data_IF_912865509616
#
_entry.id   IF_912865509616
#
_cell.length_a   1.000
_cell.length_b   1.000
_cell.length_c   1.000
_cell.angle_alpha   90.00
_cell.angle_beta   90.00
_cell.angle_gamma   90.00
#
_symmetry.space_group_name_H-M   'P 1'
#
loop_
_entity.id
_entity.type
_entity.pdbx_description
1 polymer ?
#
# COMPACT_ATOMS: atom_id res chain seq x y z
N UNK A 1 -16.43 -6.10 -1.18
CA UNK A 1 -14.93 -5.90 -0.97
C UNK A 1 -14.86 -5.96 0.86
N UNK A 2 -13.75 -6.71 0.91
CA UNK A 2 -13.52 -7.44 2.59
C UNK A 2 -12.45 -6.25 2.95
N UNK A 3 -13.15 -4.57 3.44
CA UNK A 3 -12.09 -4.39 4.24
C UNK A 3 -11.62 -4.94 5.59
N UNK A 4 -10.60 -5.58 5.60
CA UNK A 4 -10.12 -6.07 6.88
C UNK A 4 -10.09 -5.32 7.59
N UNK A 5 -10.72 -5.02 8.61
CA UNK A 5 -10.41 -4.37 10.30
C UNK A 5 -9.48 -4.62 10.14
N UNK A 6 -8.21 -4.21 9.99
CA UNK A 6 -6.67 -4.30 10.19
C UNK A 6 -6.38 -3.32 11.11
N UNK A 7 -6.30 -3.51 12.62
CA UNK A 7 -5.38 -2.63 13.41
C UNK A 7 -4.44 -1.29 12.78
N UNK A 8 -4.18 -0.07 13.09
CA UNK A 8 -4.06 0.81 12.85
C UNK A 8 -2.20 0.55 12.75
N UNK A 9 -1.89 -1.03 13.50
CA UNK A 9 -0.15 -1.02 12.84
C UNK A 9 -0.50 -2.11 11.91
N UNK A 10 -1.18 -2.88 11.55
CA UNK A 10 -1.83 -3.76 10.11
C UNK A 10 -1.64 -2.60 9.02
N UNK A 11 -2.00 -2.07 8.79
CA UNK A 11 -2.42 -0.39 7.50
C UNK A 11 -1.02 0.07 7.33
N UNK A 12 0.15 0.06 8.57
CA UNK A 12 1.23 0.72 8.88
C UNK A 12 2.26 -0.06 7.93
N UNK A 13 2.16 -1.41 8.62
CA UNK A 13 2.71 -2.71 8.29
C UNK A 13 2.99 -3.12 6.56
N UNK A 14 1.45 -2.79 6.22
CA UNK A 14 1.30 -3.00 4.46
C UNK A 14 1.82 -1.83 4.20
N UNK A 15 1.72 -0.39 4.22
CA UNK A 15 2.33 0.50 3.66
C UNK A 15 3.80 0.58 4.05
N UNK A 16 4.34 0.46 5.14
CA UNK A 16 6.34 -0.12 4.68
C UNK A 16 6.66 -1.37 4.00
N UNK A 17 5.55 -2.08 4.17
CA UNK A 17 6.10 -3.18 2.92
C UNK A 17 5.63 -2.79 1.40
N UNK A 18 4.60 -1.98 0.79
CA UNK A 18 4.28 -1.18 -0.14
C UNK A 18 5.53 -0.41 -0.67
N UNK A 19 5.57 0.86 0.56
CA UNK A 19 6.97 1.46 0.25
C UNK A 19 8.57 0.68 -0.29
N UNK A 20 9.10 -0.58 0.40
CA UNK A 20 9.50 -1.17 0.59
C UNK A 20 9.86 -1.97 -0.83
N UNK A 21 8.36 -2.20 -1.44
CA UNK A 21 8.65 -2.87 -2.71
C UNK A 21 8.65 -1.84 -3.95
N UNK A 22 8.07 -0.59 -3.95
CA UNK A 22 7.59 0.02 -4.73
C UNK A 22 8.69 1.52 -4.88
N UNK A 23 9.39 1.84 -3.64
CA UNK A 23 9.81 2.96 -3.71
C UNK A 23 9.04 4.39 -3.35
N UNK A 24 7.91 4.21 -2.69
CA UNK A 24 6.66 5.27 -2.69
C UNK A 24 6.83 6.68 -2.63
N UNK A 25 6.26 7.36 -3.59
CA UNK A 25 6.13 8.78 -3.14
C UNK A 25 5.11 9.11 -2.68
N UNK A 26 5.65 9.09 -0.83
CA UNK A 26 4.81 9.01 0.37
C UNK A 26 4.09 10.39 0.66
N UNK A 27 5.12 11.42 0.62
CA UNK A 27 4.54 12.92 0.61
C UNK A 27 3.77 12.96 -0.68
N UNK A 28 3.67 12.65 -1.72
CA UNK A 28 2.89 13.34 -3.00
C UNK A 28 1.33 12.48 -2.64
N UNK A 29 2.02 11.14 -2.01
CA UNK A 29 0.58 10.13 -1.63
C UNK A 29 -0.24 11.09 0.01
N UNK A 30 0.08 11.84 0.60
CA UNK A 30 -0.05 11.72 1.86
C UNK A 30 -0.71 13.43 1.26
N UNK A 31 -0.72 13.77 -0.14
CA UNK A 31 -1.38 14.75 -0.13
C UNK A 31 -2.36 14.77 -1.35
N UNK A 32 -2.66 13.92 -1.63
CA UNK A 32 -3.16 13.29 -2.96
C UNK A 32 -4.79 13.50 -1.99
N UNK A 33 -5.63 13.91 -3.29
CA UNK A 33 -7.13 13.83 -3.07
C UNK A 33 -7.80 12.26 -2.14
N UNK A 34 -9.06 12.52 -2.19
CA UNK A 34 -9.31 11.44 -1.64
C UNK A 34 -9.69 10.21 -2.39
N UNK A 35 -10.15 10.20 -3.27
CA UNK A 35 -9.78 9.00 -4.54
C UNK A 35 -8.58 8.59 -4.93
N UNK A 36 -7.53 9.42 -4.71
CA UNK A 36 -6.02 8.72 -5.59
C UNK A 36 -5.42 8.18 -4.22
N UNK A 37 -5.62 8.90 -3.16
CA UNK A 37 -4.95 8.54 -1.33
C UNK A 37 -5.56 7.04 -1.43
N UNK A 38 -7.71 6.64 -1.40
CA UNK A 38 -7.60 5.68 -1.32
C UNK A 38 -7.90 4.35 -2.14
N UNK A 39 -7.15 4.99 -3.83
CA UNK A 39 -6.96 3.84 -4.50
C UNK A 39 -5.54 2.70 -4.11
N UNK A 40 -4.35 3.55 -3.47
CA UNK A 40 -3.42 3.24 -3.40
C UNK A 40 -3.47 2.49 -2.02
N UNK A 41 -4.31 3.16 -0.57
CA UNK A 41 -4.73 2.59 0.16
C UNK A 41 -5.16 1.35 0.00
N UNK A 42 -6.30 1.05 0.27
CA UNK A 42 -7.18 0.04 -0.09
C UNK A 42 -6.16 -0.92 -1.43
N UNK A 43 -6.06 -0.72 -2.14
CA UNK A 43 -5.30 -1.31 -3.20
C UNK A 43 -4.11 -2.20 -2.35
N UNK A 44 -3.14 -1.92 -2.33
CA UNK A 44 -2.37 -2.84 -1.05
C UNK A 44 -2.71 -3.29 -0.15
N UNK A 45 -4.19 -3.00 1.01
CA UNK A 45 -4.57 -3.79 1.66
C UNK A 45 -5.17 -4.89 1.04
N UNK A 46 -5.82 -4.84 0.10
CA UNK A 46 -6.41 -6.40 -0.75
C UNK A 46 -5.75 -7.10 -1.43
N UNK A 47 -4.47 -6.61 -2.09
CA UNK A 47 -3.38 -7.80 -2.82
C UNK A 47 -2.31 -8.01 -2.04
N UNK A 48 -1.98 -7.38 -0.95
CA UNK A 48 -0.75 -7.93 -0.09
C UNK A 48 -0.60 -9.27 0.54
N UNK A 49 0.24 -9.89 0.23
CA UNK A 49 0.29 -11.57 0.51
C UNK A 49 1.29 -11.37 1.51
N UNK A 50 0.62 -11.19 3.00
CA UNK A 50 1.18 -10.84 4.63
C UNK A 50 1.42 -12.68 4.88
N UNK A 51 1.72 -13.62 4.31
CA UNK A 51 2.98 -14.76 4.21
C UNK A 51 4.50 -14.14 5.28
N UNK A 52 5.18 -13.03 5.29
CA UNK A 52 6.40 -12.31 5.83
C UNK A 52 6.47 -10.87 6.11
N UNK A 53 7.10 -10.64 6.47
CA UNK A 53 7.36 -9.05 6.78
C UNK A 53 9.04 -8.58 6.49
N UNK A 54 9.19 -7.45 5.66
CA UNK A 54 8.14 -6.77 4.79
C UNK A 54 7.72 -8.02 3.59
N UNK A 55 6.17 -8.16 3.63
CA UNK A 55 5.70 -8.37 2.27
C UNK A 55 5.97 -7.64 0.80
N UNK A 56 6.82 -8.71 0.04
CA UNK A 56 6.80 -8.17 -1.01
C UNK A 56 6.03 -8.44 -2.30
N UNK A 57 4.82 -9.44 -2.06
CA UNK A 57 3.67 -9.77 -3.16
C UNK A 57 2.87 -9.27 -3.25
N UNK A 58 2.74 -8.65 -3.97
CA UNK A 58 0.98 -7.37 -4.14
C UNK A 58 0.37 -7.52 -5.42
N UNK A 59 0.76 -9.32 -5.87
CA UNK A 59 0.30 -9.94 -7.09
C UNK A 59 0.73 -8.47 -8.49
N UNK A 60 -0.67 -7.96 -8.77
CA UNK A 60 -0.47 -7.21 -10.49
C UNK A 60 -1.12 -5.88 -9.73
N UNK A 61 -0.73 -5.50 -8.89
CA UNK A 61 -1.43 -4.39 -8.27
C UNK A 61 -0.07 -3.88 -8.08
N UNK A 62 -0.37 -1.79 -8.97
CA UNK A 62 0.82 -1.46 -9.23
C UNK A 62 0.26 -0.29 -8.32
N UNK A 63 0.66 0.53 -7.19
CA UNK A 63 0.25 1.62 -6.85
C UNK A 63 0.34 3.17 -7.81
N UNK A 64 -0.56 4.03 -7.81
CA UNK A 64 -0.28 5.67 -8.60
C UNK A 64 1.06 6.13 -8.21
N UNK A 65 1.20 5.84 -6.68
CA UNK A 65 2.48 6.78 -6.10
C UNK A 65 3.83 5.81 -6.06
N UNK A 66 3.60 4.47 -6.85
CA UNK A 66 4.76 4.04 -7.29
C UNK A 66 6.04 5.39 -7.76
N UNK A 67 7.35 4.98 -6.97
CA UNK A 67 8.26 5.92 -7.06
C UNK A 67 8.86 5.39 -8.59
N UNK A 68 9.30 5.90 -9.31
CA UNK A 68 9.75 6.23 -10.33
C UNK A 68 11.36 5.40 -10.25
N UNK A 69 11.79 4.49 -10.53
CA UNK A 69 13.75 3.77 -10.59
C UNK A 69 14.52 5.15 -11.72
#
# INVERSE_FOLDING_TARGET
MKIDTGDRMGALMDIESADKKFNMRLDDWLQADDFNFAHDYCGIQNNIKRGEFPATDFGFFLPRFAGTH
#
